data_IF_546266234643
#
_entry.id   IF_546266234643
#
_cell.length_a   1.000
_cell.length_b   1.000
_cell.length_c   1.000
_cell.angle_alpha   90.00
_cell.angle_beta   90.00
_cell.angle_gamma   90.00
#
_symmetry.space_group_name_H-M   'P 1'
#
loop_
_entity.id
_entity.type
_entity.pdbx_description
1 polymer ?
#
# COMPACT_ATOMS: atom_id res chain seq x y z
N UNK A 1 -14.75 -31.32 -16.38
CA UNK A 1 -13.40 -30.02 -16.79
C UNK A 1 -14.49 -29.01 -17.50
N UNK A 2 -14.66 -27.86 -16.79
CA UNK A 2 -15.02 -26.72 -17.29
C UNK A 2 -14.37 -25.88 -17.05
N UNK A 3 -14.06 -24.95 -18.07
CA UNK A 3 -13.42 -23.60 -17.84
C UNK A 3 -13.92 -22.47 -17.25
N UNK A 4 -13.33 -21.61 -16.50
CA UNK A 4 -14.03 -20.33 -16.05
C UNK A 4 -13.77 -19.41 -17.13
N UNK A 5 -14.64 -18.48 -17.56
CA UNK A 5 -14.73 -17.68 -17.92
C UNK A 5 -15.89 -16.42 -17.98
N UNK A 6 -16.22 -15.88 -16.96
CA UNK A 6 -17.12 -14.64 -17.07
C UNK A 6 -16.50 -13.96 -15.58
N UNK A 7 -15.84 -13.10 -15.70
CA UNK A 7 -15.92 -11.95 -14.49
C UNK A 7 -14.87 -10.40 -15.22
N UNK A 8 -15.66 -10.25 -16.18
CA UNK A 8 -14.78 -8.60 -16.73
C UNK A 8 -15.84 -7.87 -15.80
N UNK A 9 -15.40 -7.13 -15.21
CA UNK A 9 -15.43 -6.01 -14.40
C UNK A 9 -15.29 -4.59 -15.52
N UNK A 10 -16.60 -4.00 -15.20
CA UNK A 10 -16.68 -3.15 -16.42
C UNK A 10 -15.53 -1.35 -15.48
N UNK A 11 -15.18 -1.60 -15.91
CA UNK A 11 -14.68 -0.18 -15.76
C UNK A 11 -15.11 1.43 -15.79
N UNK A 12 -16.90 1.33 -16.36
CA UNK A 12 -17.11 2.41 -17.17
C UNK A 12 -18.55 3.00 -16.51
N UNK A 13 -18.54 2.77 -14.86
CA UNK A 13 -19.33 2.75 -14.24
C UNK A 13 -19.34 3.65 -12.99
N UNK A 14 -18.19 4.44 -12.98
CA UNK A 14 -17.69 6.15 -11.72
C UNK A 14 -17.64 7.20 -11.97
N UNK A 15 -18.10 7.33 -13.77
CA UNK A 15 -18.00 8.61 -13.99
C UNK A 15 -19.55 9.09 -14.58
N UNK A 16 -20.26 9.87 -13.20
CA UNK A 16 -21.61 11.04 -13.10
C UNK A 16 -22.79 10.51 -12.18
N UNK A 17 -21.88 11.16 -10.97
CA UNK A 17 -23.07 11.79 -10.48
C UNK A 17 -21.82 12.92 -10.05
N UNK A 18 -22.21 14.60 -9.85
CA UNK A 18 -22.93 15.29 -9.91
C UNK A 18 -22.38 16.56 -9.65
N UNK A 19 -22.27 17.69 -10.08
CA UNK A 19 -21.54 18.53 -10.20
C UNK A 19 -22.42 20.36 -8.85
N UNK A 20 -22.15 19.99 -8.28
CA UNK A 20 -22.15 21.46 -7.09
C UNK A 20 -21.62 21.33 -5.77
N UNK A 21 -20.28 21.85 -5.38
CA UNK A 21 -19.27 22.71 -4.82
C UNK A 21 -18.16 22.63 -4.51
N UNK A 22 -17.45 22.26 -5.76
CA UNK A 22 -15.91 21.79 -5.75
C UNK A 22 -14.84 23.07 -5.74
N UNK A 23 -15.49 24.54 -5.86
CA UNK A 23 -14.89 25.77 -6.61
C UNK A 23 -15.32 26.56 -5.57
N UNK A 24 -16.10 26.44 -4.41
CA UNK A 24 -16.58 27.45 -3.29
C UNK A 24 -15.58 27.36 -1.43
N UNK A 25 -15.17 25.95 -1.20
CA UNK A 25 -14.71 25.52 -0.07
C UNK A 25 -13.28 25.04 0.16
N UNK A 26 -12.63 25.02 -1.30
CA UNK A 26 -11.12 24.93 -1.15
C UNK A 26 -10.18 26.09 -0.82
N UNK A 27 -10.95 27.39 -1.53
CA UNK A 27 -10.63 28.37 -0.72
C UNK A 27 -10.66 28.45 1.02
N UNK A 28 -11.89 28.09 1.85
CA UNK A 28 -11.52 27.53 3.26
C UNK A 28 -10.20 27.48 3.73
N UNK A 29 -9.87 26.34 2.82
CA UNK A 29 -8.29 25.50 3.38
C UNK A 29 -7.06 26.47 2.65
N UNK A 30 -7.46 27.06 1.87
CA UNK A 30 -6.05 28.13 1.22
C UNK A 30 -6.22 29.51 2.25
N UNK A 31 -7.43 29.76 2.29
CA UNK A 31 -7.17 31.01 3.16
C UNK A 31 -6.59 30.52 4.21
N UNK A 32 -7.33 29.73 4.87
CA UNK A 32 -6.93 29.85 6.48
C UNK A 32 -5.32 29.53 6.28
N UNK A 33 -4.66 28.49 5.16
CA UNK A 33 -3.02 28.97 5.35
C UNK A 33 -2.78 29.84 4.89
N UNK A 34 -2.38 30.82 3.77
CA UNK A 34 -2.04 31.77 3.24
C UNK A 34 -2.25 32.99 4.86
N UNK A 35 -3.77 32.61 5.30
CA UNK A 35 -3.65 33.83 6.45
C UNK A 35 -2.79 33.56 7.71
N UNK A 36 -3.02 32.07 8.30
CA UNK A 36 -2.10 31.46 8.91
C UNK A 36 -0.36 31.81 9.13
N UNK A 37 0.12 31.64 7.83
CA UNK A 37 1.41 31.55 7.40
C UNK A 37 1.96 33.15 7.19
N UNK A 38 1.02 33.82 6.48
CA UNK A 38 1.49 35.49 6.65
C UNK A 38 1.62 36.04 7.46
N UNK A 39 0.57 35.60 8.47
CA UNK A 39 -0.02 36.47 9.70
C UNK A 39 1.35 35.89 11.03
N UNK A 40 0.95 35.09 11.25
CA UNK A 40 1.57 34.48 12.32
C UNK A 40 3.14 33.68 12.49
N UNK A 41 3.11 33.16 11.39
CA UNK A 41 4.72 32.87 10.85
C UNK A 41 5.75 34.30 9.99
N UNK A 42 5.01 35.14 9.98
CA UNK A 42 5.73 36.29 8.97
C UNK A 42 6.46 35.46 8.11
N UNK A 43 5.93 34.66 7.00
CA UNK A 43 6.48 34.21 5.89
C UNK A 43 5.41 34.49 5.01
N UNK A 44 5.86 35.72 4.12
CA UNK A 44 5.01 35.73 2.70
C UNK A 44 4.78 34.43 1.78
N UNK A 45 3.96 33.72 2.21
CA UNK A 45 3.38 32.84 0.78
C UNK A 45 3.28 33.50 -0.32
N UNK A 46 4.24 33.81 -1.36
CA UNK A 46 4.76 33.86 -2.42
C UNK A 46 3.95 32.97 -3.22
N UNK A 47 2.47 33.29 -3.51
CA UNK A 47 1.71 32.18 -4.34
C UNK A 47 2.51 32.15 -6.02
N UNK A 48 2.56 31.17 -6.40
CA UNK A 48 2.68 30.77 -8.08
C UNK A 48 2.15 31.24 -8.61
N UNK A 49 0.93 31.10 -8.38
CA UNK A 49 0.10 32.04 -9.89
C UNK A 49 0.14 33.52 -9.38
N UNK A 50 0.79 33.87 -8.59
CA UNK A 50 0.98 35.30 -8.39
C UNK A 50 2.58 36.08 -8.87
N UNK A 51 3.38 34.80 -9.36
CA UNK A 51 4.75 35.24 -10.15
C UNK A 51 4.17 35.54 -11.46
N UNK A 52 3.98 36.57 -12.31
CA UNK A 52 3.90 36.55 -13.36
C UNK A 52 5.10 36.05 -14.26
N UNK A 53 6.05 36.30 -13.97
CA UNK A 53 7.50 35.37 -14.17
C UNK A 53 7.17 34.15 -14.37
N UNK A 54 7.47 33.41 -13.53
CA UNK A 54 7.12 31.93 -13.12
C UNK A 54 6.16 31.14 -13.98
N UNK A 55 5.05 31.92 -14.26
CA UNK A 55 3.58 31.82 -15.11
C UNK A 55 3.85 31.40 -16.62
N UNK A 56 5.04 32.48 -16.90
CA UNK A 56 5.39 32.44 -18.18
C UNK A 56 6.04 31.54 -18.57
N UNK A 57 6.68 30.90 -17.52
CA UNK A 57 8.04 29.92 -17.97
C UNK A 57 7.57 28.45 -17.66
N UNK A 58 6.21 27.86 -16.66
CA UNK A 58 5.30 26.87 -16.93
C UNK A 58 4.80 26.42 -17.54
N UNK A 59 3.71 27.55 -18.15
CA UNK A 59 2.70 27.91 -19.41
C UNK A 59 3.89 27.33 -20.53
N UNK A 60 4.55 27.92 -20.80
CA UNK A 60 5.76 27.61 -22.46
C UNK A 60 6.33 26.40 -22.15
N UNK A 61 6.30 25.72 -20.98
CA UNK A 61 6.93 24.34 -21.25
C UNK A 61 5.64 23.25 -20.78
N UNK A 62 5.12 23.47 -20.78
CA UNK A 62 3.55 22.64 -20.82
C UNK A 62 3.05 22.87 -22.45
N UNK A 63 3.21 23.87 -23.07
CA UNK A 63 2.97 24.03 -24.55
C UNK A 63 3.95 23.93 -25.08
N UNK A 64 5.05 23.42 -24.58
CA UNK A 64 6.43 23.11 -25.43
C UNK A 64 6.17 21.23 -25.22
N UNK A 65 5.94 20.99 -24.05
CA UNK A 65 5.34 19.56 -23.92
C UNK A 65 4.34 18.74 -24.66
N UNK A 66 3.06 19.79 -24.67
CA UNK A 66 1.89 19.49 -25.19
C UNK A 66 2.40 18.65 -26.89
N UNK A 67 2.93 20.32 -27.62
CA UNK A 67 3.48 20.23 -29.23
C UNK A 67 4.11 18.52 -29.17
N UNK A 68 4.98 18.43 -28.62
CA UNK A 68 5.89 17.48 -28.29
C UNK A 68 4.91 15.70 -28.91
N UNK A 69 4.39 16.43 -27.87
CA UNK A 69 3.14 14.97 -27.42
C UNK A 69 2.75 15.00 -28.73
N UNK A 70 1.71 15.94 -29.04
CA UNK A 70 1.14 16.20 -30.42
C UNK A 70 1.55 15.63 -31.88
N UNK A 71 2.97 15.83 -31.74
CA UNK A 71 3.90 15.83 -33.03
C UNK A 71 4.12 13.74 -32.51
N UNK A 72 4.42 13.51 -31.50
CA UNK A 72 4.63 11.94 -31.67
C UNK A 72 2.90 11.19 -31.71
N UNK A 73 1.76 11.71 -31.35
CA UNK A 73 0.86 11.06 -31.94
C UNK A 73 0.22 10.95 -33.39
N UNK A 74 0.33 12.54 -33.99
CA UNK A 74 0.61 12.34 -35.63
C UNK A 74 1.51 11.52 -36.09
N UNK A 75 3.12 11.10 -35.73
CA UNK A 75 3.77 10.07 -36.54
C UNK A 75 3.56 8.68 -36.18
N UNK A 76 2.78 8.92 -35.05
CA UNK A 76 2.42 7.02 -34.82
C UNK A 76 0.93 7.01 -35.59
N UNK A 77 0.08 7.99 -36.05
CA UNK A 77 -1.08 7.90 -36.83
C UNK A 77 -0.74 7.77 -38.07
N UNK A 78 0.81 8.45 -38.65
CA UNK A 78 1.10 8.22 -39.87
C UNK A 78 1.38 6.72 -40.02
N UNK A 79 2.23 6.16 -39.06
CA UNK A 79 2.58 5.04 -39.33
C UNK A 79 1.65 3.78 -38.99
N UNK A 80 0.85 4.16 -38.21
CA UNK A 80 -0.52 3.24 -38.91
C UNK A 80 -0.98 3.19 -39.70
N UNK A 81 -1.25 4.36 -40.28
CA UNK A 81 -2.03 4.60 -41.79
C UNK A 81 -1.04 3.82 -42.84
N UNK A 82 0.17 4.29 -42.38
CA UNK A 82 1.33 3.81 -43.68
C UNK A 82 1.45 1.70 -43.47
N UNK A 83 1.56 1.20 -42.13
CA UNK A 83 1.04 0.07 -41.81
C UNK A 83 -0.52 -0.58 -42.55
N UNK A 84 -1.35 -0.06 -42.68
CA UNK A 84 -2.85 -0.21 -43.21
C UNK A 84 -2.71 -0.32 -44.63
N UNK A 85 -1.86 1.15 -45.19
CA UNK A 85 -1.74 1.06 -46.44
C UNK A 85 -1.23 -0.24 -47.11
N UNK A 86 0.35 -0.98 -46.48
CA UNK A 86 1.35 -2.30 -46.94
C UNK A 86 0.23 -2.96 -46.71
N UNK A 87 -0.59 -3.77 -45.35
CA UNK A 87 -1.65 -4.47 -45.90
C UNK A 87 -2.45 -4.48 -46.90
N UNK A 88 -2.97 -3.43 -47.52
CA UNK A 88 -3.90 -3.06 -48.27
C UNK A 88 -3.16 -3.52 -49.81
N UNK A 89 -2.07 -3.07 -49.72
CA UNK A 89 -0.98 -3.52 -50.97
C UNK A 89 -0.80 -4.66 -50.90
N UNK A 90 -0.59 -5.46 -49.64
CA UNK A 90 -0.35 -7.19 -49.35
C UNK A 90 -1.92 -7.76 -50.04
N UNK A 91 -2.81 -7.52 -49.32
CA UNK A 91 -4.15 -7.96 -49.32
C UNK A 91 -4.74 -7.61 -50.42
N UNK A 92 -4.12 -7.34 -52.15
CA UNK A 92 -4.86 -7.38 -53.21
C UNK A 92 -5.59 -8.07 -53.45
N UNK A 93 -6.33 -7.34 -54.45
CA UNK A 93 -8.25 -7.83 -54.67
C UNK A 93 -8.01 -9.64 -54.60
N UNK A 94 -8.25 -10.37 -54.08
CA UNK A 94 -8.66 -11.94 -54.17
C UNK A 94 -10.04 -12.04 -54.95
N UNK A 95 -9.84 -12.09 -56.31
CA UNK A 95 -10.38 -12.23 -58.11
C UNK A 95 -11.26 -13.50 -57.28
N UNK A 96 -12.78 -12.79 -57.76
CA UNK A 96 -14.26 -13.82 -57.71
C UNK A 96 -14.11 -15.12 -57.94
N UNK A 97 -12.66 -15.76 -58.61
CA UNK A 97 -13.01 -17.10 -58.49
C UNK A 97 -13.16 -18.38 -57.07
N UNK A 98 -12.38 -17.80 -55.93
CA UNK A 98 -12.24 -18.73 -54.83
C UNK A 98 -13.30 -18.97 -53.80
N UNK A 99 -14.25 -17.50 -54.17
CA UNK A 99 -15.88 -18.06 -53.22
C UNK A 99 -16.43 -18.81 -53.66
N UNK A 100 -16.47 -19.55 -54.83
CA UNK A 100 -17.44 -20.08 -55.38
C UNK A 100 -17.28 -21.96 -54.99
N UNK A 101 -15.36 -21.79 -54.63
CA UNK A 101 -15.16 -22.94 -55.04
C UNK A 101 -15.34 -24.20 -53.13
N UNK A 102 -15.58 -23.07 -52.27
CA UNK A 102 -15.69 -23.24 -50.62
C UNK A 102 -16.90 -23.71 -50.37
N UNK A 103 -18.10 -23.26 -51.49
CA UNK A 103 -19.21 -23.65 -50.97
C UNK A 103 -19.85 -24.68 -51.28
N UNK A 104 -19.15 -24.93 -52.75
CA UNK A 104 -19.78 -26.58 -53.28
C UNK A 104 -19.10 -27.75 -52.33
N UNK A 105 -17.90 -27.88 -51.78
CA UNK A 105 -17.00 -28.68 -50.54
C UNK A 105 -18.07 -28.42 -49.57
N UNK A 106 -18.67 -27.76 -48.63
CA UNK A 106 -20.07 -27.85 -47.33
C UNK A 106 -20.63 -29.04 -48.02
N UNK A 107 -21.66 -28.50 -49.39
CA UNK A 107 -23.10 -29.09 -49.62
C UNK A 107 -22.80 -30.50 -49.72
N UNK A 108 -21.43 -30.95 -50.56
CA UNK A 108 -21.13 -32.55 -50.54
C UNK A 108 -20.89 -33.62 -49.47
N UNK A 109 -20.81 -32.72 -48.63
CA UNK A 109 -20.32 -33.30 -46.92
C UNK A 109 -21.82 -33.58 -45.95
N UNK A 110 -22.50 -32.56 -46.65
CA UNK A 110 -24.15 -32.48 -45.63
C UNK A 110 -24.79 -33.38 -46.65
N UNK A 111 -24.34 -33.60 -47.63
CA UNK A 111 -25.43 -34.71 -48.41
C UNK A 111 -25.05 -36.28 -48.35
N UNK A 112 -23.61 -36.63 -48.01
CA UNK A 112 -23.15 -37.73 -47.38
C UNK A 112 -23.32 -38.38 -46.52
N UNK A 113 -24.04 -37.58 -45.04
CA UNK A 113 -24.38 -37.93 -43.47
C UNK A 113 -25.78 -38.64 -43.14
N UNK A 114 -26.70 -38.15 -44.99
CA UNK A 114 -27.96 -38.26 -44.79
C UNK A 114 -29.08 -39.87 -45.16
N UNK A 115 -27.63 -40.33 -45.77
CA UNK A 115 -27.96 -41.93 -46.22
C UNK A 115 -27.89 -43.07 -45.17
N UNK A 116 -27.12 -42.99 -44.47
CA UNK A 116 -27.34 -43.96 -43.38
C UNK A 116 -27.57 -44.03 -42.33
N UNK A 117 -29.19 -43.45 -42.52
CA UNK A 117 -30.22 -42.92 -41.09
C UNK A 117 -31.95 -43.85 -41.74
N UNK A 118 -31.73 -45.04 -42.60
CA UNK A 118 -32.54 -45.26 -43.34
C UNK A 118 -32.29 -47.03 -43.21
N UNK A 119 -32.57 -47.39 -42.11
CA UNK A 119 -32.87 -48.85 -41.83
C UNK A 119 -32.76 -49.27 -40.44
N UNK A 120 -34.37 -49.54 -39.62
CA UNK A 120 -34.51 -49.83 -38.74
C UNK A 120 -36.14 -49.40 -38.12
N UNK A 121 -37.06 -49.05 -38.46
CA UNK A 121 -38.43 -49.40 -37.68
C UNK A 121 -38.24 -50.23 -36.29
N UNK A 122 -38.88 -50.18 -35.41
CA UNK A 122 -40.22 -48.76 -34.93
C UNK A 122 -40.73 -49.70 -33.50
N UNK A 123 -41.36 -48.78 -32.94
CA UNK A 123 -43.07 -48.87 -31.89
C UNK A 123 -42.43 -49.11 -30.47
N UNK A 124 -42.49 -48.29 -29.23
CA UNK A 124 -44.23 -47.64 -29.32
C UNK A 124 -44.17 -47.38 -27.55
N UNK A 125 -44.65 -46.17 -26.87
CA UNK A 125 -45.12 -45.49 -25.44
C UNK A 125 -44.42 -45.17 -24.42
N UNK A 126 -44.81 -43.91 -24.34
CA UNK A 126 -46.06 -43.16 -23.07
C UNK A 126 -45.22 -42.95 -21.82
N UNK A 127 -44.60 -42.06 -21.37
CA UNK A 127 -45.10 -41.16 -20.08
C UNK A 127 -44.68 -40.81 -18.24
N UNK A 128 -44.37 -40.44 -18.12
CA UNK A 128 -44.52 -39.81 -16.66
C UNK A 128 -43.72 -40.55 -15.52
N UNK A 129 -42.86 -39.56 -14.73
CA UNK A 129 -42.60 -39.45 -13.58
C UNK A 129 -42.27 -38.17 -12.97
N UNK A 130 -42.71 -37.81 -11.83
CA UNK A 130 -42.25 -36.74 -10.73
C UNK A 130 -42.47 -37.05 -9.40
N UNK A 131 -40.86 -36.62 -8.65
CA UNK A 131 -40.50 -35.97 -7.32
C UNK A 131 -40.29 -37.36 -6.73
N UNK A 132 -38.80 -36.77 -6.00
CA UNK A 132 -38.79 -36.78 -4.07
C UNK A 132 -37.37 -36.97 -3.73
N UNK A 133 -37.14 -35.99 -3.03
CA UNK A 133 -35.52 -36.43 -1.67
C UNK A 133 -35.15 -37.61 -1.54
N UNK A 134 -34.02 -37.40 -0.66
CA UNK A 134 -34.09 -36.80 0.94
C UNK A 134 -32.50 -36.73 1.31
N UNK A 135 -31.99 -36.65 2.43
CA UNK A 135 -32.58 -36.31 4.01
C UNK A 135 -31.45 -35.70 5.09
N UNK A 136 -31.47 -35.32 6.11
CA UNK A 136 -31.23 -34.48 7.70
C UNK A 136 -30.79 -36.09 8.46
N UNK A 137 -29.92 -35.77 8.95
CA UNK A 137 -29.76 -36.33 10.51
C UNK A 137 -28.54 -36.29 11.48
N UNK A 138 -28.79 -35.77 12.84
CA UNK A 138 -28.25 -35.58 13.79
C UNK A 138 -26.94 -35.18 14.63
N UNK A 139 -26.77 -34.78 15.46
CA UNK A 139 -27.40 -34.70 17.10
C UNK A 139 -26.27 -34.27 17.90
N UNK A 140 -27.26 -33.34 19.25
CA UNK A 140 -26.69 -33.34 20.50
C UNK A 140 -25.24 -33.05 20.78
N UNK A 141 -24.54 -32.74 22.21
CA UNK A 141 -25.21 -32.05 23.51
C UNK A 141 -23.92 -30.90 24.09
N UNK A 142 -24.56 -30.06 24.92
CA UNK A 142 -23.90 -28.98 25.85
C UNK A 142 -23.83 -29.63 27.23
N UNK A 143 -22.48 -29.17 27.85
CA UNK A 143 -22.55 -28.90 29.20
C UNK A 143 -22.11 -27.61 29.66
N UNK A 144 -22.78 -26.85 30.85
CA UNK A 144 -22.09 -25.88 31.84
C UNK A 144 -21.97 -25.98 33.25
N UNK A 145 -22.33 -24.89 33.62
CA UNK A 145 -22.79 -24.65 35.29
C UNK A 145 -21.22 -25.00 35.93
N UNK A 146 -20.93 -24.17 37.35
CA UNK A 146 -21.14 -22.75 37.92
C UNK A 146 -20.56 -21.99 38.91
N UNK A 147 -20.33 -21.34 39.08
CA UNK A 147 -21.07 -20.61 40.39
C UNK A 147 -20.23 -20.60 41.90
N UNK A 148 -19.47 -19.84 42.24
CA UNK A 148 -19.67 -19.62 43.74
C UNK A 148 -18.89 -18.51 44.67
N UNK A 149 -19.69 -17.90 44.99
CA UNK A 149 -19.90 -16.66 45.74
C UNK A 149 -19.56 -15.94 47.43
N UNK A 150 -19.17 -14.91 47.84
CA UNK A 150 -19.07 -14.19 49.14
C UNK A 150 -17.96 -13.83 49.51
N UNK A 151 -18.15 -12.92 50.78
CA UNK A 151 -18.58 -11.64 50.83
C UNK A 151 -17.60 -11.15 52.03
N UNK A 152 -18.07 -9.68 52.32
CA UNK A 152 -17.41 -8.84 53.38
C UNK A 152 -15.84 -8.83 53.70
N UNK A 153 -15.48 -7.27 54.30
CA UNK A 153 -15.89 -6.21 54.46
C UNK A 153 -14.96 -5.33 55.22
N UNK A 154 -14.89 -4.47 54.99
CA UNK A 154 -14.28 -2.86 55.73
C UNK A 154 -13.03 -3.16 55.72
N UNK A 155 -12.03 -1.82 55.41
CA UNK A 155 -12.24 -0.64 55.37
C UNK A 155 -10.48 0.29 55.66
N UNK A 156 -10.01 0.71 55.21
CA UNK A 156 -8.98 2.15 55.22
C UNK A 156 -8.65 2.25 53.93
N UNK A 157 -8.53 3.98 53.95
CA UNK A 157 -7.40 4.36 52.80
C UNK A 157 -6.06 4.77 53.15
N UNK A 158 -5.68 4.67 51.61
CA UNK A 158 -4.44 5.46 51.27
C UNK A 158 -4.35 5.22 49.63
N UNK A 159 -3.88 6.79 49.31
CA UNK A 159 -4.49 6.95 47.47
C UNK A 159 -3.05 6.55 47.05
N UNK A 160 -3.18 5.77 45.87
CA UNK A 160 -2.31 6.10 45.05
C UNK A 160 -3.00 6.95 43.97
N UNK A 161 -1.90 8.39 43.53
CA UNK A 161 -2.29 9.05 42.53
C UNK A 161 -2.85 8.82 41.57
N UNK A 162 -3.90 9.49 40.67
CA UNK A 162 -4.34 8.52 39.68
C UNK A 162 -3.35 10.08 38.67
N UNK A 163 -3.16 9.54 37.57
CA UNK A 163 -3.11 10.38 36.32
C UNK A 163 -3.26 11.13 35.52
N UNK A 164 -3.63 12.49 36.54
CA UNK A 164 -4.79 13.33 35.78
C UNK A 164 -3.92 14.06 34.68
N UNK A 165 -4.36 13.96 33.44
CA UNK A 165 -3.73 14.52 32.21
C UNK A 165 -4.46 14.40 31.01
N UNK A 166 -5.11 13.57 30.88
CA UNK A 166 -6.01 12.78 29.68
C UNK A 166 -7.20 13.79 29.65
N UNK A 167 -8.17 14.28 30.86
CA UNK A 167 -9.07 14.33 30.90
C UNK A 167 -9.20 16.14 30.59
N UNK A 168 -8.36 16.98 30.37
CA UNK A 168 -8.08 18.34 30.57
C UNK A 168 -8.56 18.43 28.64
N UNK A 169 -7.67 17.43 28.09
CA UNK A 169 -7.50 17.42 26.47
C UNK A 169 -9.03 17.16 25.70
N UNK A 170 -9.56 16.55 26.27
CA UNK A 170 -11.18 15.60 25.93
C UNK A 170 -12.20 17.01 26.80
N UNK A 171 -12.10 18.03 27.48
CA UNK A 171 -12.91 18.68 28.16
C UNK A 171 -12.40 20.43 27.32
N UNK A 172 -11.55 20.39 26.94
CA UNK A 172 -10.76 21.47 25.90
C UNK A 172 -11.87 21.39 24.50
N UNK A 173 -11.43 20.46 23.82
CA UNK A 173 -11.91 20.06 22.82
C UNK A 173 -13.78 19.73 23.06
N UNK A 174 -13.80 19.25 23.96
CA UNK A 174 -15.75 19.39 24.24
C UNK A 174 -16.19 20.49 23.96
N UNK A 175 -15.39 21.80 25.22
CA UNK A 175 -15.66 23.11 25.27
C UNK A 175 -15.58 23.87 24.34
N UNK A 176 -14.71 24.01 23.35
CA UNK A 176 -14.40 24.32 21.80
C UNK A 176 -15.35 23.91 21.26
N UNK A 177 -16.27 22.48 21.61
CA UNK A 177 -17.15 22.11 20.45
C UNK A 177 -18.86 22.49 20.53
N UNK A 178 -18.68 22.52 22.41
CA UNK A 178 -20.01 23.17 22.58
C UNK A 178 -20.36 24.55 22.40
N UNK A 179 -19.23 25.57 22.18
CA UNK A 179 -19.67 27.02 21.25
C UNK A 179 -19.32 26.64 20.01
N UNK A 180 -18.79 25.33 19.47
CA UNK A 180 -19.82 25.78 17.74
C UNK A 180 -20.77 24.76 17.32
N UNK A 181 -21.63 23.74 18.55
CA UNK A 181 -22.83 23.32 18.64
C UNK A 181 -24.26 24.60 18.81
N UNK A 182 -23.87 25.50 19.87
CA UNK A 182 -24.58 26.82 20.31
C UNK A 182 -24.53 27.94 19.19
N UNK A 183 -23.52 27.96 18.34
CA UNK A 183 -23.73 28.40 16.78
C UNK A 183 -24.71 28.11 15.84
N UNK A 184 -25.24 26.76 16.19
CA UNK A 184 -25.60 26.09 14.74
C UNK A 184 -27.27 25.63 14.74
N UNK A 185 -28.02 26.08 16.46
CA UNK A 185 -28.92 25.94 16.80
C UNK A 185 -29.93 27.13 17.41
N UNK A 186 -30.55 27.77 16.01
CA UNK A 186 -31.46 29.07 16.55
C UNK A 186 -31.40 29.95 15.26
N UNK A 187 -32.50 29.75 14.26
CA UNK A 187 -32.66 30.48 13.11
C UNK A 187 -33.50 31.95 14.01
N UNK A 188 -32.99 32.68 13.70
CA UNK A 188 -33.36 34.50 13.84
C UNK A 188 -32.44 35.21 13.60
N UNK A 189 -32.24 36.13 12.74
CA UNK A 189 -31.80 37.19 13.08
C UNK A 189 -30.72 38.26 12.88
N UNK A 190 -30.21 38.43 11.15
CA UNK A 190 -29.27 39.60 10.70
C UNK A 190 -27.99 39.86 11.85
N UNK A 191 -26.84 39.91 12.17
CA UNK A 191 -25.32 40.14 11.85
C UNK A 191 -24.34 39.60 12.83
N UNK A 192 -23.25 39.79 12.15
CA UNK A 192 -21.89 39.53 12.16
C UNK A 192 -21.36 37.73 11.61
N UNK A 193 -20.85 38.19 10.13
CA UNK A 193 -19.87 37.06 10.09
C UNK A 193 -18.70 37.47 10.33
N UNK A 194 -18.30 37.97 11.49
CA UNK A 194 -17.15 38.05 11.90
C UNK A 194 -16.15 36.69 12.73
N UNK A 195 -17.08 36.19 13.50
CA UNK A 195 -16.78 35.51 14.83
C UNK A 195 -15.90 34.39 14.46
N UNK A 196 -16.21 33.65 13.94
CA UNK A 196 -15.82 32.07 13.20
C UNK A 196 -13.90 32.02 13.27
N UNK A 197 -13.60 33.14 12.19
CA UNK A 197 -12.19 33.23 11.66
C UNK A 197 -11.16 33.51 12.60
N UNK A 198 -12.05 34.61 13.68
CA UNK A 198 -10.84 35.03 15.17
C UNK A 198 -11.03 33.97 16.21
N UNK A 199 -11.55 33.14 16.45
CA UNK A 199 -11.93 31.76 17.14
C UNK A 199 -10.71 30.98 16.44
N UNK A 200 -11.23 30.60 15.30
CA UNK A 200 -10.02 29.90 14.50
C UNK A 200 -8.31 29.78 14.78
N UNK A 201 -8.73 31.63 14.51
CA UNK A 201 -7.47 32.43 14.53
C UNK A 201 -6.56 32.64 15.71
N UNK A 202 -7.50 32.47 17.07
CA UNK A 202 -6.74 32.54 18.27
C UNK A 202 -6.20 31.27 18.70
N UNK A 203 -6.98 30.12 18.70
CA UNK A 203 -6.57 28.64 18.89
C UNK A 203 -4.99 28.67 18.05
N UNK A 204 -4.81 28.92 16.32
CA UNK A 204 -3.95 28.76 15.73
C UNK A 204 -2.43 29.59 16.42
N UNK A 205 -2.87 30.98 16.85
CA UNK A 205 -1.82 31.90 17.06
C UNK A 205 -0.89 30.89 18.34
N UNK A 206 -1.67 30.09 19.28
CA UNK A 206 -1.47 29.68 20.95
C UNK A 206 -0.61 28.93 20.19
N UNK A 207 -0.96 28.14 19.46
CA UNK A 207 0.01 26.95 19.09
C UNK A 207 1.24 27.39 18.09
N UNK A 208 0.86 28.24 17.41
CA UNK A 208 2.60 28.62 16.50
C UNK A 208 3.56 29.93 17.38
N UNK A 209 3.21 30.27 18.28
CA UNK A 209 4.17 30.98 19.20
C UNK A 209 4.62 30.48 19.98
N UNK A 210 4.02 29.82 20.96
CA UNK A 210 4.61 28.83 22.09
C UNK A 210 3.96 27.13 21.24
N UNK A 211 4.55 26.84 20.51
CA UNK A 211 4.30 25.14 20.75
C UNK A 211 4.47 24.56 21.99
N UNK A 212 3.52 23.69 22.58
CA UNK A 212 3.93 23.01 23.60
C UNK A 212 5.21 22.29 23.49
N UNK A 213 6.07 21.83 24.42
CA UNK A 213 7.45 21.21 24.25
C UNK A 213 7.45 19.85 23.58
N UNK A 214 6.32 19.31 23.50
CA UNK A 214 6.12 17.51 23.05
C UNK A 214 6.66 17.99 21.23
N UNK A 215 5.71 19.23 20.29
CA UNK A 215 5.69 19.80 19.67
C UNK A 215 6.98 19.87 19.06
N UNK A 216 7.70 20.66 19.46
CA UNK A 216 8.80 21.31 19.58
C UNK A 216 10.26 20.14 19.33
N UNK A 217 9.82 19.21 20.25
CA UNK A 217 10.80 18.05 20.49
C UNK A 217 10.36 17.17 19.15
N UNK A 218 9.04 17.20 18.50
CA UNK A 218 8.78 16.76 16.83
C UNK A 218 9.15 17.03 15.64
N UNK A 219 9.75 18.68 16.22
CA UNK A 219 9.94 19.21 15.04
C UNK A 219 9.11 19.92 14.02
N UNK A 220 7.61 20.39 14.85
CA UNK A 220 7.04 21.13 14.16
C UNK A 220 7.21 22.60 14.56
N UNK A 221 7.43 23.05 13.25
CA UNK A 221 7.54 24.71 12.82
C UNK A 221 6.14 24.80 12.45
N UNK A 222 6.25 26.90 12.69
CA UNK A 222 5.12 27.46 12.03
C UNK A 222 4.23 27.15 11.05
N UNK A 223 4.99 26.64 10.14
CA UNK A 223 4.27 26.27 8.92
C UNK A 223 3.56 24.98 8.81
N UNK A 224 4.34 24.13 9.81
CA UNK A 224 3.73 22.66 9.61
C UNK A 224 2.30 22.71 10.75
N UNK A 225 2.44 23.70 11.62
CA UNK A 225 1.35 23.66 12.47
C UNK A 225 0.30 24.39 12.14
N UNK A 226 0.75 25.83 11.40
CA UNK A 226 -0.62 25.90 10.23
C UNK A 226 -1.45 24.85 9.05
N UNK A 227 -0.50 24.08 8.54
CA UNK A 227 -0.78 23.54 7.22
C UNK A 227 -1.70 22.44 8.39
N UNK A 228 -1.24 21.88 9.02
CA UNK A 228 -1.97 20.27 9.91
C UNK A 228 -3.42 21.13 10.72
N UNK A 229 -3.08 22.31 11.02
CA UNK A 229 -4.48 23.16 12.36
C UNK A 229 -5.55 23.24 10.60
N UNK A 230 -4.90 24.37 10.00
CA UNK A 230 -6.20 24.32 8.49
C UNK A 230 -6.95 23.07 8.07
N UNK A 231 -5.87 21.95 7.82
CA UNK A 231 -6.28 21.26 7.04
C UNK A 231 -7.54 20.12 8.21
N UNK A 232 -7.27 19.96 9.56
CA UNK A 232 -8.00 19.75 10.60
C UNK A 232 -9.44 20.34 10.21
N UNK A 233 -9.19 21.99 10.72
CA UNK A 233 -10.46 22.95 10.64
C UNK A 233 -11.33 22.75 9.45
N UNK A 234 -10.87 22.38 8.12
CA UNK A 234 -11.63 22.13 7.10
C UNK A 234 -12.03 20.91 7.16
N UNK A 235 -11.64 20.12 7.70
CA UNK A 235 -11.85 18.46 7.43
C UNK A 235 -13.27 18.03 8.38
N UNK A 236 -13.22 18.82 9.72
CA UNK A 236 -14.11 19.39 10.63
C UNK A 236 -15.49 19.57 9.77
N UNK A 237 -15.08 21.08 9.38
CA UNK A 237 -16.17 21.65 8.82
C UNK A 237 -17.10 20.80 7.50
N UNK A 238 -16.02 20.09 6.62
CA UNK A 238 -17.03 19.19 5.66
C UNK A 238 -18.16 17.94 6.55
N UNK A 239 -16.87 17.74 7.63
CA UNK A 239 -17.82 16.35 8.03
C UNK A 239 -18.98 16.78 8.80
N UNK A 240 -19.39 18.01 9.44
CA UNK A 240 -20.24 19.02 9.82
C UNK A 240 -21.66 19.10 9.03
N UNK A 241 -21.04 19.11 7.43
CA UNK A 241 -21.63 19.50 6.13
C UNK A 241 -22.37 18.43 5.91
N UNK A 242 -21.42 16.89 6.49
CA UNK A 242 -22.21 15.73 5.94
C UNK A 242 -21.61 15.31 4.57
N UNK A 243 -20.11 16.17 4.24
CA UNK A 243 -19.26 15.20 3.08
C UNK A 243 -18.05 14.65 3.59
N UNK A 244 -17.74 14.45 2.79
CA UNK A 244 -16.60 13.23 3.01
C UNK A 244 -15.45 13.86 3.02
N UNK A 245 -14.13 13.43 3.94
CA UNK A 245 -12.91 13.62 3.96
C UNK A 245 -12.30 13.23 2.50
N UNK A 246 -11.60 14.31 2.50
CA UNK A 246 -10.50 14.74 1.28
C UNK A 246 -9.06 14.03 1.61
N UNK A 247 -8.21 13.47 1.00
CA UNK A 247 -6.70 13.82 0.52
C UNK A 247 -6.40 15.38 0.51
N UNK A 248 -4.88 15.33 1.13
CA UNK A 248 -4.14 16.91 1.19
C UNK A 248 -2.80 16.67 0.75
N UNK A 249 -2.66 16.98 -0.51
CA UNK A 249 -1.53 16.57 -1.15
C UNK A 249 -1.24 15.03 -1.37
N UNK A 250 -2.03 14.52 -1.37
CA UNK A 250 -1.95 13.05 -1.59
C UNK A 250 -1.94 12.40 -0.56
N UNK A 251 -2.15 13.05 0.69
CA UNK A 251 -2.01 12.26 2.21
C UNK A 251 -3.81 12.26 2.76
N UNK A 252 -3.95 11.79 3.65
CA UNK A 252 -4.88 11.70 4.27
C UNK A 252 -5.02 12.39 5.63
N UNK A 253 -5.80 13.22 5.84
CA UNK A 253 -6.09 13.98 7.04
C UNK A 253 -6.00 13.34 8.37
N UNK A 254 -4.77 13.31 9.60
CA UNK A 254 -4.50 12.69 10.97
C UNK A 254 -5.10 13.50 11.54
N UNK A 255 -5.09 13.13 12.74
CA UNK A 255 -5.51 13.44 14.24
C UNK A 255 -3.68 13.56 14.61
N UNK A 256 -3.01 14.28 14.93
CA UNK A 256 -1.65 14.06 15.56
C UNK A 256 -1.92 14.05 17.39
N UNK A 257 -1.16 13.12 18.16
CA UNK A 257 -0.90 12.62 19.01
C UNK A 257 0.23 12.77 19.73
N UNK A 258 0.63 13.24 20.59
CA UNK A 258 1.85 13.82 21.42
C UNK A 258 3.12 13.95 20.57
N UNK A 259 2.67 14.64 19.37
CA UNK A 259 3.30 15.37 18.33
C UNK A 259 4.00 14.22 17.39
N UNK A 260 2.99 12.74 16.90
CA UNK A 260 2.99 12.15 16.08
C UNK A 260 1.68 12.10 15.28
N UNK A 261 2.44 12.64 13.96
CA UNK A 261 1.65 12.56 12.60
C UNK A 261 0.63 11.23 12.17
N UNK A 262 1.11 10.05 12.45
CA UNK A 262 0.65 9.09 12.15
C UNK A 262 0.69 7.85 13.25
N UNK A 263 0.04 8.04 14.26
CA UNK A 263 0.71 7.23 15.24
C UNK A 263 0.61 5.83 15.30
N UNK A 264 -0.69 5.32 14.28
CA UNK A 264 -0.77 3.43 14.59
C UNK A 264 0.56 3.08 13.39
N UNK A 265 0.64 3.77 12.16
CA UNK A 265 2.06 3.96 11.55
C UNK A 265 2.94 3.44 12.03
N UNK A 266 3.39 4.63 12.51
CA UNK A 266 4.82 4.56 13.27
C UNK A 266 5.10 3.51 14.73
N UNK A 267 3.48 3.53 15.15
CA UNK A 267 4.10 2.11 16.20
C UNK A 267 4.05 0.81 15.63
N UNK A 268 2.99 0.35 14.33
CA UNK A 268 3.56 -0.84 13.85
C UNK A 268 4.52 -1.07 13.09
N UNK A 269 5.18 0.44 12.42
CA UNK A 269 6.37 0.08 12.00
C UNK A 269 7.65 -0.13 12.94
N UNK A 270 7.49 0.41 14.18
CA UNK A 270 8.16 -0.21 14.88
C UNK A 270 8.04 -1.26 15.54
N UNK A 271 6.86 -2.31 15.39
CA UNK A 271 6.38 -3.28 15.75
C UNK A 271 6.78 -4.01 15.15
N UNK A 272 7.24 -3.65 13.20
CA UNK A 272 8.21 -5.08 12.77
C UNK A 272 9.61 -5.15 12.69
N UNK A 273 9.59 -4.22 13.78
CA UNK A 273 11.43 -4.39 14.07
C UNK A 273 11.29 -5.42 14.89
N UNK A 274 11.02 -5.40 15.63
CA UNK A 274 10.49 -6.79 17.07
C UNK A 274 11.10 -7.98 16.41
N UNK A 275 10.52 -8.63 15.23
CA UNK A 275 10.93 -9.62 14.60
C UNK A 275 12.29 -10.27 14.63
N UNK A 276 13.56 -8.87 14.12
CA UNK A 276 14.24 -9.00 13.54
C UNK A 276 15.00 -8.72 14.93
N UNK A 277 14.56 -7.63 15.92
CA UNK A 277 15.06 -7.45 17.24
C UNK A 277 15.64 -9.09 18.13
N UNK A 278 14.32 -9.86 17.99
CA UNK A 278 14.27 -10.88 18.81
C UNK A 278 14.72 -11.87 18.21
N UNK A 279 15.09 -12.13 17.17
CA UNK A 279 16.44 -12.99 16.74
C UNK A 279 17.36 -12.71 17.11
N UNK A 280 18.25 -11.94 16.44
CA UNK A 280 19.22 -11.19 16.80
C UNK A 280 19.82 -11.22 18.26
N UNK A 281 18.93 -10.75 19.14
CA UNK A 281 19.74 -10.89 20.77
C UNK A 281 18.83 -12.26 21.12
N UNK A 282 18.04 -12.69 21.05
CA UNK A 282 17.64 -14.13 21.95
C UNK A 282 17.83 -15.30 21.30
N UNK A 283 17.72 -15.31 20.11
CA UNK A 283 18.00 -16.75 19.45
C UNK A 283 18.97 -16.64 17.55
N UNK A 284 20.44 -15.81 18.08
CA UNK A 284 20.89 -15.99 17.25
C UNK A 284 21.45 -17.08 16.46
N UNK A 285 21.87 -17.93 16.76
CA UNK A 285 22.38 -19.35 16.80
C UNK A 285 21.64 -20.36 16.08
N UNK A 286 20.28 -20.05 16.17
CA UNK A 286 19.04 -21.09 15.60
C UNK A 286 18.62 -20.18 14.20
N UNK A 287 18.82 -19.24 13.92
CA UNK A 287 18.37 -18.89 12.31
C UNK A 287 19.91 -18.34 11.35
N UNK A 288 21.16 -18.44 12.39
CA UNK A 288 22.24 -18.32 11.86
C UNK A 288 23.55 -19.58 12.63
N UNK A 289 22.79 -20.65 12.33
CA UNK A 289 23.73 -21.58 13.07
C UNK A 289 25.20 -21.68 12.42
N UNK A 290 26.56 -22.62 13.01
CA UNK A 290 27.76 -22.14 12.13
C UNK A 290 27.59 -23.00 11.38
N UNK A 291 28.34 -23.19 10.29
CA UNK A 291 28.71 -24.00 8.76
C UNK A 291 27.57 -23.80 8.22
N UNK A 292 26.61 -23.18 8.02
CA UNK A 292 25.55 -22.35 7.20
C UNK A 292 26.18 -21.63 6.00
N UNK A 293 26.42 -21.59 4.85
CA UNK A 293 26.67 -21.17 4.03
C UNK A 293 26.44 -19.55 3.72
N UNK A 294 25.01 -19.38 4.11
CA UNK A 294 24.38 -18.03 4.17
C UNK A 294 25.27 -17.34 5.36
N UNK A 295 25.84 -17.64 6.49
CA UNK A 295 26.05 -16.98 7.39
C UNK A 295 26.37 -15.82 7.21
N UNK A 296 26.65 -14.97 6.14
CA UNK A 296 27.24 -13.93 6.35
C UNK A 296 25.75 -12.74 6.13
N UNK A 297 24.99 -13.36 5.25
CA UNK A 297 24.05 -12.70 5.16
C UNK A 297 23.01 -12.56 5.81
N UNK A 298 22.83 -14.01 7.03
CA UNK A 298 21.95 -13.80 7.70
C UNK A 298 22.23 -13.11 8.98
N UNK A 299 23.93 -13.08 9.13
CA UNK A 299 23.75 -11.76 10.17
C UNK A 299 23.65 -10.46 10.03
N UNK A 300 23.41 -10.13 8.65
CA UNK A 300 23.02 -8.62 8.09
C UNK A 300 21.74 -8.44 8.50
N UNK A 301 20.84 -9.83 8.07
CA UNK A 301 19.58 -9.71 7.23
C UNK A 301 18.51 -9.04 8.66
N UNK A 302 18.65 -8.90 10.28
CA UNK A 302 17.79 -8.55 10.87
C UNK A 302 18.64 -6.97 10.90
N UNK A 303 19.35 -6.33 10.76
CA UNK A 303 20.06 -5.16 10.75
C UNK A 303 19.81 -4.44 9.76
N UNK A 304 19.57 -5.29 8.79
CA UNK A 304 18.86 -3.88 7.66
C UNK A 304 17.23 -3.81 7.71
N UNK A 305 16.52 -5.35 8.16
CA UNK A 305 15.16 -5.18 8.36
C UNK A 305 14.84 -4.07 9.50
N UNK A 306 15.73 -4.33 10.99
CA UNK A 306 15.58 -3.09 11.80
C UNK A 306 15.61 -1.53 11.78
N UNK A 307 16.53 -1.73 10.78
CA UNK A 307 17.08 0.16 9.95
C UNK A 307 15.83 0.06 9.26
N UNK A 308 15.26 -0.47 8.13
CA UNK A 308 14.30 -0.23 7.87
C UNK A 308 12.79 1.04 8.59
N UNK A 309 12.87 -0.28 9.28
CA UNK A 309 11.44 -0.20 10.22
C UNK A 309 11.40 1.32 11.06
N UNK A 310 13.01 1.13 11.26
CA UNK A 310 12.79 2.47 12.03
C UNK A 310 12.71 3.48 11.42
N UNK A 311 13.55 3.59 10.29
CA UNK A 311 12.63 4.68 9.10
C UNK A 311 11.49 4.79 8.80
N UNK A 312 10.98 4.05 8.63
CA UNK A 312 9.33 4.18 8.43
C UNK A 312 8.38 4.31 9.82
N UNK A 313 9.32 3.89 10.33
CA UNK A 313 8.23 4.80 12.26
C UNK A 313 8.61 5.85 12.19
N UNK A 314 10.05 6.46 11.75
CA UNK A 314 10.28 8.36 12.24
C UNK A 314 9.79 8.93 11.11
N UNK A 315 9.53 8.58 9.76
CA UNK A 315 8.75 8.93 8.65
C UNK A 315 7.54 9.17 8.94
N UNK A 316 6.53 8.08 9.30
CA UNK A 316 4.93 8.05 9.87
C UNK A 316 4.70 8.99 11.53
N UNK A 317 6.08 9.11 11.71
CA UNK A 317 6.23 9.97 13.26
C UNK A 317 6.36 11.21 12.76
N UNK A 318 6.99 11.56 12.09
CA UNK A 318 7.05 13.20 11.46
C UNK A 318 8.01 13.41 10.18
N UNK A 319 6.77 13.45 8.99
CA UNK A 319 6.87 13.49 7.44
C UNK A 319 7.48 14.90 7.21
N UNK A 320 8.78 14.68 6.76
CA UNK A 320 9.62 15.93 6.21
C UNK A 320 10.46 15.44 5.28
N UNK A 321 11.08 16.14 4.59
CA UNK A 321 11.66 16.10 3.22
C UNK A 321 12.83 14.56 3.68
N UNK A 322 13.61 14.66 4.63
CA UNK A 322 14.78 13.97 4.94
C UNK A 322 14.72 12.89 5.73
N UNK A 323 13.30 12.47 6.24
CA UNK A 323 12.31 11.20 6.95
C UNK A 323 11.97 10.91 5.77
N UNK A 324 11.49 11.49 5.12
CA UNK A 324 10.45 10.59 3.80
C UNK A 324 11.51 10.28 2.61
N UNK A 325 13.12 10.73 2.84
CA UNK A 325 14.14 10.35 1.60
C UNK A 325 14.49 9.25 2.35
N UNK A 326 14.52 9.48 3.70
CA UNK A 326 15.35 8.04 4.18
C UNK A 326 13.99 7.22 4.69
N UNK A 327 12.83 6.76 4.75
CA UNK A 327 11.99 5.86 4.52
C UNK A 327 12.10 4.78 3.31
N UNK A 328 12.00 5.42 2.34
CA UNK A 328 12.12 5.51 0.90
C UNK A 328 13.21 4.82 0.14
N UNK A 329 14.72 5.60 1.01
CA UNK A 329 15.84 4.44 0.52
C UNK A 329 16.09 3.07 1.40
N UNK A 330 15.77 3.03 2.55
CA UNK A 330 16.55 1.95 3.06
C UNK A 330 15.20 1.01 3.47
N UNK A 331 13.77 1.31 2.67
CA UNK A 331 13.08 0.47 2.01
C UNK A 331 13.22 0.07 0.82
N UNK A 332 13.55 0.40 0.04
CA UNK A 332 14.32 0.22 -1.04
C UNK A 332 15.55 -0.60 -1.18
N UNK A 333 16.50 0.00 0.26
CA UNK A 333 17.79 -1.12 0.74
C UNK A 333 17.37 -2.58 1.25
N UNK A 334 16.16 -2.62 1.94
CA UNK A 334 15.74 -3.94 2.59
C UNK A 334 15.15 -4.69 1.56
N UNK A 335 14.51 -3.84 0.14
CA UNK A 335 13.61 -4.62 -0.69
C UNK A 335 15.15 -5.46 -1.64
N UNK A 336 16.23 -4.83 -2.10
CA UNK A 336 17.43 -5.57 -2.64
C UNK A 336 18.13 -6.32 -2.14
N UNK A 337 18.22 -6.21 -1.23
CA UNK A 337 18.93 -6.98 0.01
C UNK A 337 18.07 -8.00 0.25
N UNK A 338 16.82 -8.09 0.15
CA UNK A 338 15.88 -9.38 0.40
C UNK A 338 15.75 -10.14 -0.85
N UNK A 339 15.95 -9.56 -1.93
CA UNK A 339 15.80 -10.08 -3.51
C UNK A 339 17.71 -10.86 -3.25
N UNK A 340 18.43 -9.87 -2.89
CA UNK A 340 19.78 -10.44 -3.42
C UNK A 340 20.11 -11.98 -1.98
N UNK A 341 19.49 -11.70 -0.66
CA UNK A 341 19.05 -13.00 -0.10
C UNK A 341 18.70 -14.42 -0.56
N UNK A 342 17.41 -13.78 -1.42
CA UNK A 342 16.37 -15.08 -2.02
C UNK A 342 17.42 -15.36 -3.61
N UNK A 343 18.28 -14.93 -3.96
CA UNK A 343 19.15 -14.95 -4.98
C UNK A 343 20.54 -15.95 -4.92
N UNK A 344 21.36 -15.34 -3.63
CA UNK A 344 22.05 -16.45 -2.70
C UNK A 344 21.86 -17.33 -2.53
N UNK A 345 20.64 -17.52 -1.79
CA UNK A 345 19.87 -19.14 -1.68
C UNK A 345 19.77 -19.89 -2.38
N UNK A 346 19.05 -19.75 -3.49
CA UNK A 346 18.66 -20.19 -4.58
C UNK A 346 19.69 -20.89 -5.17
N UNK A 347 21.00 -19.96 -5.68
CA UNK A 347 22.36 -20.27 -6.13
C UNK A 347 23.46 -21.54 -5.31
N UNK A 348 22.92 -21.90 -4.36
CA UNK A 348 23.25 -22.88 -3.41
C UNK A 348 24.78 -22.59 -2.60
N UNK A 349 25.44 -23.88 -1.85
CA UNK A 349 26.67 -23.30 -1.37
C UNK A 349 27.58 -23.35 -2.65
N UNK A 350 28.67 -22.25 -2.45
CA UNK A 350 29.88 -22.27 -2.95
C UNK A 350 30.34 -23.21 -3.60
N UNK A 351 30.34 -24.47 -2.66
CA UNK A 351 31.52 -25.67 -2.96
C UNK A 351 30.61 -26.02 -4.62
N UNK A 352 29.25 -26.53 -4.22
CA UNK A 352 28.30 -27.17 -5.24
C UNK A 352 28.34 -26.21 -6.76
N UNK A 353 28.61 -25.10 -6.71
CA UNK A 353 28.62 -23.77 -7.61
C UNK A 353 29.45 -24.89 -8.98
N UNK A 354 28.93 -24.72 -10.20
CA UNK A 354 29.69 -24.37 -11.56
C UNK A 354 30.48 -23.10 -11.74
N UNK A 355 31.45 -23.77 -12.33
CA UNK A 355 32.12 -22.64 -12.50
C UNK A 355 31.79 -20.81 -12.85
N UNK A 356 31.07 -21.54 -13.83
CA UNK A 356 29.99 -20.36 -14.46
C UNK A 356 29.31 -19.29 -12.92
N UNK A 357 28.68 -20.21 -12.49
CA UNK A 357 27.53 -19.59 -11.12
C UNK A 357 29.02 -18.65 -10.05
N UNK A 358 30.29 -19.70 -10.07
CA UNK A 358 30.66 -19.02 -8.98
C UNK A 358 31.57 -17.79 -9.45
N UNK A 359 31.49 -17.07 -10.84
CA UNK A 359 31.59 -15.51 -11.42
C UNK A 359 30.08 -15.03 -11.29
N UNK A 360 29.21 -15.42 -11.89
CA UNK A 360 28.04 -15.11 -11.79
C UNK A 360 27.51 -14.23 -10.61
N UNK A 361 27.56 -14.86 -9.31
CA UNK A 361 26.69 -14.36 -7.83
C UNK A 361 27.40 -13.31 -7.74
N UNK A 362 28.65 -13.02 -7.52
CA UNK A 362 29.32 -11.56 -7.14
C UNK A 362 28.93 -10.99 -8.03
N UNK A 363 28.81 -10.74 -9.26
CA UNK A 363 28.94 -10.07 -10.46
C UNK A 363 27.40 -9.50 -10.47
N UNK A 364 26.33 -10.14 -10.03
CA UNK A 364 25.21 -10.04 -9.90
C UNK A 364 24.95 -9.26 -9.01
N UNK A 365 25.19 -9.49 -7.97
CA UNK A 365 25.61 -8.54 -6.07
C UNK A 365 26.19 -7.45 -6.33
N UNK A 366 27.40 -7.37 -6.68
CA UNK A 366 28.06 -6.02 -7.33
C UNK A 366 26.87 -5.25 -8.09
N UNK A 367 26.70 -5.72 -9.15
CA UNK A 367 25.64 -4.58 -10.21
C UNK A 367 24.42 -4.41 -9.68
N UNK A 368 23.74 -5.39 -8.61
CA UNK A 368 22.70 -4.66 -7.82
C UNK A 368 23.00 -3.27 -6.93
N UNK A 369 24.04 -3.92 -6.00
CA UNK A 369 24.83 -2.40 -5.14
C UNK A 369 24.83 -1.36 -5.37
N UNK A 370 25.84 -1.29 -7.03
CA UNK A 370 26.01 -0.13 -7.78
C UNK A 370 24.70 0.32 -8.40
N UNK A 371 23.62 -0.25 -8.53
CA UNK A 371 22.69 0.36 -8.94
C UNK A 371 21.83 1.13 -7.88
N UNK A 372 21.79 0.56 -7.10
CA UNK A 372 21.32 1.06 -5.77
C UNK A 372 22.10 2.56 -5.37
N UNK A 373 23.28 2.47 -5.52
CA UNK A 373 23.84 3.77 -5.13
C UNK A 373 23.57 4.52 -6.18
N UNK A 374 23.44 4.27 -7.29
CA UNK A 374 22.96 5.22 -8.88
C UNK A 374 21.79 6.09 -8.15
N UNK A 375 20.79 4.77 -8.18
CA UNK A 375 19.31 5.36 -7.80
C UNK A 375 19.60 6.21 -6.36
N UNK A 376 20.00 5.57 -5.19
CA UNK A 376 20.25 6.90 -4.63
C UNK A 376 20.81 8.30 -4.63
N UNK A 377 21.51 8.62 -5.62
CA UNK A 377 22.58 9.53 -5.64
C UNK A 377 21.66 10.03 -7.05
N UNK A 378 20.92 9.46 -7.82
CA UNK A 378 20.01 10.63 -8.34
C UNK A 378 18.48 11.09 -7.82
N UNK A 379 18.03 10.14 -6.75
CA UNK A 379 17.31 10.94 -6.38
C UNK A 379 17.51 12.05 -5.05
N UNK A 380 18.73 11.65 -4.74
CA UNK A 380 19.10 12.66 -3.64
C UNK A 380 19.52 13.98 -4.50
N UNK A 381 20.23 13.96 -5.70
CA UNK A 381 21.37 15.04 -6.24
C UNK A 381 19.91 15.79 -7.87
N UNK A 382 19.15 15.13 -8.32
CA UNK A 382 18.86 14.97 -9.45
C UNK A 382 16.99 16.15 -9.34
N UNK A 383 16.56 15.06 -8.81
CA UNK A 383 14.83 14.83 -8.45
C UNK A 383 14.17 14.11 -7.75
N UNK A 384 13.56 13.97 -6.79
CA UNK A 384 12.82 13.18 -5.85
C UNK A 384 11.80 12.63 -6.25
N UNK A 385 12.36 11.67 -7.64
CA UNK A 385 10.77 11.15 -7.99
C UNK A 385 10.15 9.93 -7.57
N UNK A 386 8.99 10.04 -6.47
CA UNK A 386 8.31 9.25 -5.74
C UNK A 386 7.95 8.12 -6.73
N UNK A 387 7.02 8.20 -7.78
CA UNK A 387 6.64 7.59 -8.92
C UNK A 387 7.81 6.78 -9.75
N UNK A 388 9.08 7.08 -10.12
CA UNK A 388 10.30 6.57 -10.32
C UNK A 388 10.82 5.54 -9.19
N UNK A 389 10.80 6.01 -7.80
CA UNK A 389 11.04 4.76 -6.37
C UNK A 389 10.20 3.98 -6.23
N UNK A 390 9.02 3.82 -6.44
CA UNK A 390 7.52 3.32 -6.63
C UNK A 390 7.86 2.09 -7.71
N UNK A 391 7.96 2.20 -9.15
CA UNK A 391 8.35 1.12 -10.02
C UNK A 391 9.80 0.66 -9.91
N UNK A 392 10.47 1.14 -9.39
CA UNK A 392 11.51 0.45 -9.24
C UNK A 392 10.98 -0.46 -7.83
N UNK A 393 10.76 0.02 -7.23
CA UNK A 393 10.60 -0.86 -5.93
C UNK A 393 9.76 -2.38 -5.84
N UNK A 394 8.50 -2.11 -6.59
CA UNK A 394 7.61 -3.00 -7.19
C UNK A 394 8.38 -3.93 -8.10
N UNK A 395 9.35 -3.42 -9.08
CA UNK A 395 9.79 -4.32 -9.74
C UNK A 395 10.63 -5.38 -9.24
N UNK A 396 11.69 -5.01 -7.73
CA UNK A 396 12.18 -5.27 -7.15
C UNK A 396 11.11 -6.31 -6.10
N UNK A 397 10.19 -6.23 -5.66
CA UNK A 397 9.07 -6.86 -5.50
C UNK A 397 9.12 -7.83 -5.74
N UNK A 398 8.58 -7.63 -7.06
CA UNK A 398 8.07 -8.66 -7.97
C UNK A 398 9.07 -10.27 -8.39
N UNK A 399 10.40 -9.37 -8.07
CA UNK A 399 11.66 -10.36 -8.36
C UNK A 399 11.72 -11.03 -7.29
N UNK A 400 11.44 -10.80 -5.89
CA UNK A 400 11.49 -10.94 -4.85
C UNK A 400 10.91 -12.18 -4.16
N UNK A 401 9.17 -11.95 -4.90
CA UNK A 401 8.31 -12.79 -4.52
C UNK A 401 8.63 -13.68 -5.64
N UNK A 402 8.82 -14.01 -7.00
CA UNK A 402 9.49 -15.19 -7.85
C UNK A 402 10.31 -15.74 -7.40
N UNK A 403 11.91 -15.59 -6.74
CA UNK A 403 12.65 -15.81 -6.56
C UNK A 403 12.32 -17.04 -5.24
N UNK A 404 11.41 -16.48 -3.92
CA UNK A 404 11.19 -16.84 -3.27
C UNK A 404 10.40 -18.29 -3.68
N UNK A 405 8.88 -17.95 -4.28
CA UNK A 405 8.11 -19.04 -4.67
C UNK A 405 9.19 -20.01 -5.35
N UNK A 406 9.82 -20.03 -6.29
CA UNK A 406 10.45 -20.45 -6.74
C UNK A 406 11.46 -21.07 -5.77
N UNK A 407 12.40 -20.68 -4.77
CA UNK A 407 12.62 -21.41 -3.92
C UNK A 407 12.09 -22.67 -4.00
N UNK A 408 10.43 -22.06 -2.83
CA UNK A 408 9.90 -23.09 -2.16
C UNK A 408 9.09 -24.45 -2.80
N UNK A 409 8.56 -24.38 -4.35
CA UNK A 409 8.95 -24.93 -5.49
C UNK A 409 9.96 -26.20 -5.43
N UNK A 410 10.96 -25.54 -5.46
CA UNK A 410 12.31 -26.82 -5.68
C UNK A 410 12.67 -27.51 -4.42
N UNK A 411 12.05 -26.96 -2.73
CA UNK A 411 12.02 -27.55 -1.85
C UNK A 411 10.79 -28.46 -1.38
N UNK A 412 9.94 -28.22 -2.24
CA UNK A 412 8.11 -28.11 -2.12
C UNK A 412 8.19 -30.22 -1.10
N UNK A 413 9.58 -30.79 -1.04
CA UNK A 413 9.35 -32.26 -0.36
C UNK A 413 9.62 -31.94 1.17
N UNK A 414 10.13 -30.61 0.96
CA UNK A 414 10.52 -30.35 2.56
C UNK A 414 9.41 -29.76 3.79
N UNK A 415 9.30 -30.48 5.05
CA UNK A 415 7.55 -30.31 5.42
C UNK A 415 7.58 -28.93 5.62
N UNK A 416 8.73 -27.98 5.70
CA UNK A 416 8.90 -26.38 6.56
C UNK A 416 8.59 -25.67 5.16
N UNK A 417 8.63 -25.86 3.65
CA UNK A 417 8.61 -25.42 2.36
C UNK A 417 7.08 -24.61 2.32
N UNK A 418 6.00 -25.32 2.44
CA UNK A 418 4.74 -24.18 2.25
C UNK A 418 4.61 -23.12 3.31
N UNK A 419 5.45 -23.07 4.28
CA UNK A 419 5.28 -22.18 5.61
C UNK A 419 5.66 -20.74 4.85
N UNK A 420 6.81 -21.32 3.97
CA UNK A 420 7.57 -19.81 3.51
C UNK A 420 6.53 -19.29 1.87
N UNK A 421 6.04 -20.29 1.64
CA UNK A 421 5.02 -19.73 0.51
C UNK A 421 3.86 -19.39 1.16
N UNK A 422 3.37 -19.63 1.81
CA UNK A 422 2.35 -19.42 2.76
C UNK A 422 2.52 -17.53 2.93
N UNK A 423 3.79 -17.30 3.93
CA UNK A 423 4.33 -15.99 4.34
C UNK A 423 4.34 -14.93 3.24
N UNK A 424 5.12 -15.93 1.83
CA UNK A 424 5.32 -14.82 0.58
C UNK A 424 3.71 -14.26 0.16
N UNK A 425 2.85 -14.98 0.16
CA UNK A 425 1.50 -15.26 -0.34
C UNK A 425 1.18 -13.97 0.37
N UNK A 426 0.85 -14.38 1.81
CA UNK A 426 -0.04 -13.14 2.45
C UNK A 426 1.03 -12.12 2.71
N UNK A 427 2.10 -12.18 2.31
CA UNK A 427 2.70 -11.09 2.50
C UNK A 427 2.56 -9.42 1.13
N UNK A 428 2.20 -10.25 -0.01
CA UNK A 428 1.47 -10.18 -1.46
C UNK A 428 0.27 -9.62 -0.97
N UNK A 429 -0.19 -10.59 -0.51
CA UNK A 429 -2.03 -10.46 -0.11
C UNK A 429 -2.16 -8.42 0.56
N UNK A 430 -1.27 -8.56 1.90
CA UNK A 430 -1.09 -7.41 2.64
C UNK A 430 -0.89 -6.30 1.82
N UNK A 431 0.08 -6.19 0.84
CA UNK A 431 0.04 -4.70 -0.33
C UNK A 431 -0.87 -4.37 -1.13
N UNK A 432 -2.02 -5.48 -1.31
CA UNK A 432 -3.45 -5.34 -1.37
C UNK A 432 -3.99 -3.74 -0.71
N UNK A 433 -3.87 -4.28 0.88
CA UNK A 433 -3.74 -2.63 1.75
C UNK A 433 -3.74 -1.27 1.22
N UNK A 434 -2.54 -1.57 0.74
CA UNK A 434 -1.62 -0.07 -0.53
C UNK A 434 -2.21 0.01 -1.45
N UNK A 435 -3.06 -0.55 -1.94
CA UNK A 435 -3.90 -0.44 -3.35
C UNK A 435 -5.22 -0.11 -2.88
N UNK A 436 -5.87 -0.60 -1.79
CA UNK A 436 -7.01 -0.13 -1.41
C UNK A 436 -7.08 0.97 -0.21
N UNK A 437 -6.54 2.19 -0.41
CA UNK A 437 -6.52 3.26 0.26
C UNK A 437 -8.10 3.40 0.89
N UNK A 438 -8.27 3.71 1.82
CA UNK A 438 -9.25 4.37 2.72
C UNK A 438 -8.85 5.46 3.57
N UNK A 439 -10.10 6.76 3.78
CA UNK A 439 -9.84 7.66 4.44
C UNK A 439 -9.71 7.07 6.45
N UNK A 440 -8.69 7.77 6.73
CA UNK A 440 -8.32 7.41 8.46
C UNK A 440 -9.92 6.75 9.35
N UNK A 441 -9.99 5.58 9.98
CA UNK A 441 -10.64 5.57 10.75
C UNK A 441 -10.50 6.42 11.93
N UNK A 442 -11.39 6.66 12.55
CA UNK A 442 -11.64 7.91 13.82
C UNK A 442 -10.47 8.65 13.43
N UNK A 443 -9.83 9.53 12.50
CA UNK A 443 -8.58 10.31 11.73
C UNK A 443 -7.36 9.81 12.38
N UNK A 444 -7.13 8.62 12.93
CA UNK A 444 -5.97 7.54 13.30
C UNK A 444 -5.57 6.17 12.24
N UNK A 445 -6.62 5.75 11.70
CA UNK A 445 -6.29 3.88 11.78
C UNK A 445 -6.61 4.26 9.91
N UNK A 446 -5.97 4.20 8.89
CA UNK A 446 -5.60 3.95 7.62
C UNK A 446 -5.30 2.62 7.10
N UNK A 447 -5.55 2.22 5.44
CA UNK A 447 -4.89 1.10 5.23
C UNK A 447 -3.78 0.84 5.58
N UNK A 448 -2.53 2.07 4.97
CA UNK A 448 -1.48 1.90 5.77
C UNK A 448 -1.08 1.48 7.02
N UNK A 449 -1.46 1.79 7.90
CA UNK A 449 -1.33 1.27 9.31
C UNK A 449 -1.73 -0.38 9.46
N UNK A 450 -2.68 -0.09 9.04
CA UNK A 450 -3.54 -1.95 9.09
C UNK A 450 -2.37 -3.46 8.02
N UNK A 451 -1.64 -2.26 7.46
CA UNK A 451 -0.76 -3.23 6.91
C UNK A 451 0.79 -3.60 7.42
N UNK A 452 1.02 -2.17 7.75
CA UNK A 452 2.29 -2.14 9.06
C UNK A 452 1.69 -3.44 9.76
N UNK A 453 0.58 -3.13 10.96
CA UNK A 453 0.34 -4.23 11.83
C UNK A 453 0.21 -5.83 11.21
N UNK A 454 -0.53 -6.27 9.63
CA UNK A 454 -0.61 -7.25 9.30
C UNK A 454 0.83 -8.15 9.14
N UNK A 455 1.73 -7.25 8.62
CA UNK A 455 3.44 -7.58 8.35
C UNK A 455 4.04 -8.12 9.64
N UNK A 456 3.66 -7.80 10.98
CA UNK A 456 4.19 -8.19 12.31
C UNK A 456 4.13 -9.65 12.64
N UNK A 457 2.79 -10.43 12.51
CA UNK A 457 3.08 -11.97 12.50
C UNK A 457 3.38 -12.36 11.45
N UNK A 458 3.90 -12.10 10.83
CA UNK A 458 4.13 -12.70 9.47
C UNK A 458 5.76 -12.59 9.56
N UNK A 459 6.48 -11.79 9.97
CA UNK A 459 7.88 -11.91 9.94
C UNK A 459 8.34 -12.68 10.82
N UNK A 460 7.19 -13.31 12.07
CA UNK A 460 7.76 -14.54 12.76
C UNK A 460 7.94 -15.32 12.23
N UNK A 461 6.82 -15.74 11.00
CA UNK A 461 6.52 -17.11 10.47
C UNK A 461 7.79 -17.18 9.97
N UNK A 462 7.91 -16.26 9.02
CA UNK A 462 9.37 -15.34 7.71
C UNK A 462 10.61 -16.42 9.00
N UNK A 463 10.71 -15.66 9.92
CA UNK A 463 12.09 -16.42 10.32
C UNK A 463 11.83 -17.94 10.61
N UNK A 464 10.88 -18.35 11.64
CA UNK A 464 10.30 -19.48 11.42
C UNK A 464 11.19 -20.79 10.14
N UNK A 465 10.57 -20.39 9.44
CA UNK A 465 10.71 -20.67 7.78
C UNK A 465 12.46 -20.54 7.92
N UNK A 466 13.15 -19.31 8.11
CA UNK A 466 14.77 -19.61 8.04
C UNK A 466 15.32 -20.12 9.24
N UNK A 467 15.01 -20.33 10.30
CA UNK A 467 15.27 -21.63 11.10
C UNK A 467 15.59 -22.49 10.64
N UNK A 468 13.90 -23.47 10.13
CA UNK A 468 14.12 -24.69 9.71
C UNK A 468 14.84 -24.68 8.73
N UNK A 469 15.16 -24.08 7.43
CA UNK A 469 15.76 -24.22 6.48
C UNK A 469 17.63 -24.02 6.78
N UNK A 470 17.60 -23.11 7.40
CA UNK A 470 19.06 -22.97 7.84
C UNK A 470 19.75 -24.20 8.57
N UNK A 471 18.59 -24.87 9.48
CA UNK A 471 19.33 -26.33 10.25
C UNK A 471 19.25 -27.28 9.29
N UNK A 472 18.39 -27.84 8.38
CA UNK A 472 18.33 -28.42 7.29
C UNK A 472 19.97 -28.68 6.67
N UNK A 473 20.09 -27.46 6.23
CA UNK A 473 21.46 -27.12 5.42
C UNK A 473 22.91 -27.71 6.28
N UNK A 474 22.83 -27.01 7.27
CA UNK A 474 23.75 -27.27 8.44
C UNK A 474 24.03 -28.91 8.14
N UNK A 475 22.77 -29.90 8.95
CA UNK A 475 22.71 -30.86 8.27
C UNK A 475 22.96 -31.84 7.30
N UNK A 476 22.45 -31.11 6.45
CA UNK A 476 23.27 -32.20 5.08
C UNK A 476 24.86 -31.54 4.59
N UNK A 477 25.22 -30.74 5.30
CA UNK A 477 26.99 -30.58 5.14
C UNK A 477 27.46 -31.40 5.89
N UNK A 478 26.65 -31.32 7.17
CA UNK A 478 27.79 -32.86 8.16
C UNK A 478 27.63 -34.07 7.43
N UNK A 479 26.25 -33.89 6.61
CA UNK A 479 26.53 -35.45 6.19
C UNK A 479 27.71 -36.05 4.83
N UNK A 480 27.99 -35.02 4.49
CA UNK A 480 28.83 -34.69 3.47
C UNK A 480 30.06 -34.48 3.55
N UNK A 481 30.52 -34.69 4.61
CA UNK A 481 31.93 -34.41 5.32
C UNK A 481 32.41 -35.87 5.74
#
# INVERSE_FOLDING_TARGET
MAPFSHVWFSWAALVAVGDASFGDRSWLYIDCLDNCVDKLCGIKYVREDQDPELKSSEVARRDRLRRRLDEHLTQLQTLQQQQKEEQQQRSGPTTAAEKTGASGLRRRLEEGAGEASREGRGTAHRDHLPQRQPPAGSGAAAVGFGNGSGSGGDGAEEGVGALGGGAEWADGGRRALSAVQDATGGEGKAGAVGGSSAASVAVVDRYVHNPPWHLRVMGWDCESECKHTCMNLHVESRLAAGGDIWQYYGKWPFRRVWGIQELFSSLFSAGNGLPHLYHLLLSPGQYNPPGNYMRFWLTVYPWVGMNTWLWSAVFHARDVPWTEAADYFFALMNIFFVVWVAFVRLAGPPRNRSHRLRKLVPTVGVSMAVYYLLHISYMTFFTFDYGYNMRVALLAGVAHTALWLRYQYLIRDRPYARRGAVVIILLNAAILLEVNDFPPLFRLLDAHAIWHFATIPLMFHWYHFVIQDARHEVTLSTKET
#
